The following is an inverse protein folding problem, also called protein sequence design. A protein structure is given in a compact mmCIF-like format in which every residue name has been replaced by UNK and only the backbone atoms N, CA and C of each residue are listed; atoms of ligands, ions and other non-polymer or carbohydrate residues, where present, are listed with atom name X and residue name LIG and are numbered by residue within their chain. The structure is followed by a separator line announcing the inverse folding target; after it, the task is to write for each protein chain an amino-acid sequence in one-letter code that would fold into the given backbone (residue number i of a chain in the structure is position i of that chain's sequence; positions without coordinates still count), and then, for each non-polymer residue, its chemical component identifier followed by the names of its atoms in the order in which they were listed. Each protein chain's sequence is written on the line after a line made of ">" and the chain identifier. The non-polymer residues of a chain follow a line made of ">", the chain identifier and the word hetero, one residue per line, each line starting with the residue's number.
data_IF_982821120549
#
_entry.id   IF_982821120549
#
_cell.length_a   1.000
_cell.length_b   1.000
_cell.length_c   1.000
_cell.angle_alpha   90.00
_cell.angle_beta   90.00
_cell.angle_gamma   90.00
#
_symmetry.space_group_name_H-M   'P 1'
#
loop_
_entity.id
_entity.type
_entity.pdbx_description
1 polymer ?
#
# COMPACT_ATOMS: atom_id res chain seq x y z
N UNK A 1 10.27 -41.23 -6.89
CA UNK A 1 9.30 -40.51 -6.09
C UNK A 1 7.94 -40.27 -6.64
N UNK A 2 7.19 -41.46 -5.95
CA UNK A 2 5.77 -41.31 -6.35
C UNK A 2 5.00 -40.25 -5.92
N UNK A 3 4.11 -39.12 -6.77
CA UNK A 3 4.07 -38.56 -6.44
C UNK A 3 2.82 -38.98 -5.82
N UNK A 4 2.50 -39.43 -4.74
CA UNK A 4 1.32 -39.11 -4.11
C UNK A 4 0.13 -38.39 -4.75
N UNK A 5 -1.08 -38.78 -5.39
CA UNK A 5 -2.28 -37.97 -5.64
C UNK A 5 -3.08 -37.79 -4.91
N UNK A 6 -2.32 -35.99 -4.24
CA UNK A 6 -3.15 -35.36 -3.52
C UNK A 6 -4.47 -34.86 -4.34
N UNK A 7 -5.22 -35.14 -3.43
CA UNK A 7 -6.89 -35.33 -4.07
C UNK A 7 -7.22 -33.40 -3.41
N UNK A 8 -7.00 -33.00 -4.40
CA UNK A 8 -7.23 -31.20 -4.02
C UNK A 8 -8.84 -31.00 -4.33
N UNK A 9 -9.70 -30.62 -2.95
CA UNK A 9 -10.81 -30.36 -3.01
C UNK A 9 -11.13 -28.79 -3.77
N UNK A 10 -11.83 -29.33 -4.61
CA UNK A 10 -11.84 -27.74 -5.46
C UNK A 10 -13.58 -27.38 -5.69
N UNK A 11 -13.70 -25.98 -5.00
CA UNK A 11 -15.03 -25.11 -5.53
C UNK A 11 -15.35 -25.00 -6.85
N UNK A 12 -16.29 -25.24 -7.55
CA UNK A 12 -16.89 -24.87 -8.96
C UNK A 12 -18.11 -24.18 -8.98
N UNK A 13 -18.67 -23.76 -7.69
CA UNK A 13 -20.21 -23.15 -7.58
C UNK A 13 -20.30 -21.87 -8.27
N UNK A 14 -18.86 -20.98 -8.68
CA UNK A 14 -18.58 -19.83 -9.65
C UNK A 14 -18.39 -19.78 -10.68
N UNK A 15 -18.31 -21.23 -11.43
CA UNK A 15 -17.99 -21.62 -13.21
C UNK A 15 -16.21 -21.53 -13.11
N UNK A 16 -15.66 -21.59 -12.40
CA UNK A 16 -14.30 -21.94 -12.27
C UNK A 16 -13.87 -22.72 -11.35
N UNK A 17 -12.53 -23.79 -11.08
CA UNK A 17 -12.55 -24.34 -10.23
C UNK A 17 -11.41 -23.78 -9.28
N UNK A 18 -11.86 -23.40 -8.40
CA UNK A 18 -11.09 -22.52 -6.87
C UNK A 18 -10.18 -23.75 -5.72
N UNK A 19 -9.76 -24.21 -5.99
CA UNK A 19 -8.73 -24.93 -4.88
C UNK A 19 -9.15 -24.47 -3.36
N UNK A 20 -9.67 -25.29 -2.33
CA UNK A 20 -10.03 -24.69 -1.30
C UNK A 20 -8.33 -25.04 -0.46
N UNK A 21 -8.05 -23.87 0.24
CA UNK A 21 -6.63 -23.51 0.76
C UNK A 21 -6.89 -23.92 2.35
N UNK A 22 -6.15 -24.62 3.02
CA UNK A 22 -5.74 -24.76 4.03
C UNK A 22 -5.08 -23.45 4.89
N UNK A 23 -5.50 -23.45 6.18
CA UNK A 23 -4.92 -22.11 6.65
C UNK A 23 -3.20 -22.44 7.15
N UNK A 24 -2.50 -23.38 6.78
CA UNK A 24 -1.77 -23.41 6.72
C UNK A 24 -0.58 -22.91 5.45
N UNK A 25 -1.21 -22.84 4.49
CA UNK A 25 -0.82 -22.38 3.18
C UNK A 25 -1.39 -20.87 2.74
N UNK A 26 -2.07 -20.55 3.60
CA UNK A 26 -2.72 -19.08 2.93
C UNK A 26 -1.56 -18.52 3.25
N UNK A 27 -0.96 -17.79 4.30
CA UNK A 27 0.32 -17.20 4.27
C UNK A 27 1.22 -16.91 3.00
N UNK A 28 1.45 -18.07 2.35
CA UNK A 28 2.16 -18.56 1.06
C UNK A 28 1.23 -17.55 0.27
N UNK A 29 0.06 -17.64 0.13
CA UNK A 29 -0.29 -16.98 -1.05
C UNK A 29 -0.09 -15.74 -0.82
N UNK A 30 -0.85 -15.03 0.21
CA UNK A 30 -0.75 -13.63 0.88
C UNK A 30 0.79 -12.91 0.21
N UNK A 31 1.98 -13.62 0.48
CA UNK A 31 3.31 -13.19 0.33
C UNK A 31 3.54 -13.14 -0.83
N UNK A 32 2.96 -13.63 -1.67
CA UNK A 32 2.83 -13.64 -3.49
C UNK A 32 2.03 -12.39 -3.68
N UNK A 33 0.83 -12.59 -3.25
CA UNK A 33 0.00 -11.24 -4.13
C UNK A 33 1.03 -9.85 -3.32
N UNK A 34 1.47 -9.43 -2.24
CA UNK A 34 2.07 -8.15 -2.04
C UNK A 34 3.10 -8.16 -2.80
N UNK A 35 3.38 -9.00 -3.62
CA UNK A 35 5.28 -8.88 -4.77
C UNK A 35 4.39 -8.42 -5.83
N UNK A 36 3.37 -8.78 -6.69
CA UNK A 36 3.11 -8.77 -7.62
C UNK A 36 2.51 -6.98 -8.19
N UNK A 37 2.21 -6.91 -7.25
CA UNK A 37 1.13 -4.94 -7.88
C UNK A 37 1.58 -4.00 -6.66
N UNK A 38 2.05 -4.86 -5.18
CA UNK A 38 0.89 -3.56 -4.22
C UNK A 38 -0.58 -3.38 -4.39
N UNK A 39 -1.62 -4.50 -4.69
CA UNK A 39 -2.76 -3.78 -4.89
C UNK A 39 -3.65 -3.22 -4.00
N UNK A 40 -4.54 -2.17 -3.90
CA UNK A 40 -5.49 -1.94 -2.86
C UNK A 40 -6.19 -3.42 -2.62
N UNK A 41 -6.41 -3.27 -1.00
CA UNK A 41 -7.03 -4.27 -0.18
C UNK A 41 -8.48 -5.31 -1.24
N UNK A 42 -9.45 -4.36 -2.14
CA UNK A 42 -10.53 -4.38 -3.15
C UNK A 42 -9.57 -5.05 -3.83
N UNK A 43 -8.86 -5.04 -4.40
CA UNK A 43 -8.23 -5.42 -5.61
C UNK A 43 -7.45 -6.73 -5.14
N UNK A 44 -7.27 -7.30 -4.33
CA UNK A 44 -6.08 -7.77 -3.04
C UNK A 44 -7.60 -9.31 -3.36
N UNK A 45 -8.40 -8.97 -2.68
CA UNK A 45 -9.45 -9.52 -2.42
C UNK A 45 -10.25 -10.60 -3.73
N UNK A 46 -10.22 -9.37 -4.68
CA UNK A 46 -10.91 -9.82 -5.78
C UNK A 46 -10.07 -10.49 -6.64
N UNK A 47 -8.62 -10.35 -6.79
CA UNK A 47 -7.67 -11.78 -7.73
C UNK A 47 -7.67 -12.82 -6.45
N UNK A 48 -8.01 -13.06 -5.47
CA UNK A 48 -7.97 -14.08 -4.90
C UNK A 48 -9.35 -14.68 -4.85
N UNK A 49 -10.10 -14.27 -4.63
CA UNK A 49 -11.59 -14.65 -4.80
C UNK A 49 -11.76 -15.39 -6.54
N UNK A 50 -10.56 -14.95 -7.00
CA UNK A 50 -11.00 -15.63 -8.39
C UNK A 50 -10.31 -16.60 -8.81
N UNK A 51 -9.32 -17.03 -7.87
CA UNK A 51 -7.86 -18.35 -7.62
C UNK A 51 -8.46 -19.43 -7.05
N UNK A 52 -8.72 -18.65 -5.81
CA UNK A 52 -9.02 -19.66 -4.32
C UNK A 52 -9.71 -19.47 -3.42
N UNK A 53 -10.14 -20.10 -2.35
CA UNK A 53 -11.36 -19.96 -1.49
C UNK A 53 -11.14 -20.69 -0.39
N UNK A 54 -11.71 -20.30 0.99
CA UNK A 54 -11.60 -21.01 2.03
C UNK A 54 -12.75 -19.51 2.76
N UNK A 55 -13.13 -20.84 4.12
CA UNK A 55 -14.29 -19.74 4.97
C UNK A 55 -13.23 -18.73 5.70
N UNK A 56 -13.64 -17.40 5.42
CA UNK A 56 -13.32 -16.29 6.29
C UNK A 56 -12.77 -15.43 5.36
N UNK A 57 -12.39 -15.62 4.19
CA UNK A 57 -11.22 -15.33 3.39
C UNK A 57 -10.70 -13.74 3.33
N UNK A 58 -12.10 -13.21 3.38
CA UNK A 58 -12.34 -11.55 3.34
C UNK A 58 -11.77 -11.01 4.32
N UNK A 59 -12.15 -11.43 5.73
CA UNK A 59 -11.79 -10.98 6.95
C UNK A 59 -10.30 -11.21 6.75
N UNK A 60 -9.42 -12.63 6.74
CA UNK A 60 -8.42 -12.76 7.05
C UNK A 60 -7.03 -12.12 5.67
N UNK A 61 -7.53 -11.21 4.39
CA UNK A 61 -7.33 -10.54 3.47
C UNK A 61 -7.36 -9.20 4.36
N UNK A 62 -7.70 -8.33 4.84
CA UNK A 62 -7.97 -7.22 5.45
C UNK A 62 -7.36 -7.70 6.92
N UNK A 63 -6.93 -8.19 7.32
CA UNK A 63 -6.36 -8.38 8.86
C UNK A 63 -4.54 -8.42 8.02
N UNK A 64 -4.28 -9.45 6.96
CA UNK A 64 -2.82 -9.54 6.82
C UNK A 64 -2.52 -8.13 6.30
N UNK A 65 -3.64 -7.33 5.17
CA UNK A 65 -3.28 -6.08 4.48
C UNK A 65 -3.14 -5.07 5.50
N UNK A 66 -3.56 -5.18 6.51
CA UNK A 66 -3.37 -4.20 7.78
C UNK A 66 -1.55 -4.21 8.22
N UNK A 67 -1.83 -5.75 8.34
CA UNK A 67 -0.27 -5.90 9.44
C UNK A 67 0.83 -5.42 8.32
N UNK A 68 0.23 -5.86 6.75
CA UNK A 68 1.57 -5.54 5.98
C UNK A 68 2.08 -4.52 6.08
N UNK A 69 3.48 -3.97 6.28
CA UNK A 69 4.41 -3.09 6.44
C UNK A 69 4.70 -2.50 4.90
N UNK A 70 4.39 -3.09 3.55
CA UNK A 70 4.09 -2.70 2.32
C UNK A 70 3.38 -1.74 2.48
N UNK A 71 1.88 -2.88 2.47
CA UNK A 71 0.56 -2.32 1.91
C UNK A 71 -0.14 -0.94 2.61
N UNK A 72 0.25 -0.84 4.40
CA UNK A 72 0.54 0.26 4.95
C UNK A 72 1.47 1.71 4.27
N UNK A 73 2.36 0.94 4.15
CA UNK A 73 3.40 2.69 3.58
C UNK A 73 2.58 3.18 1.95
N UNK A 74 1.98 2.21 1.16
CA UNK A 74 1.81 2.55 0.10
C UNK A 74 0.33 3.46 0.18
N UNK A 75 -0.21 3.15 1.44
CA UNK A 75 -1.75 3.86 1.42
C UNK A 75 -1.27 4.80 2.21
N UNK A 76 -0.94 5.99 2.14
CA UNK A 76 -0.62 7.44 2.57
C UNK A 76 -2.07 7.81 2.43
N UNK A 77 -3.22 7.27 3.31
CA UNK A 77 -4.64 8.22 2.47
C UNK A 77 -4.92 9.35 3.57
N UNK A 78 -4.45 9.55 4.67
CA UNK A 78 -4.02 9.92 6.22
C UNK A 78 -3.00 10.53 6.31
N UNK A 79 -2.55 12.04 6.08
CA UNK A 79 -1.59 13.14 6.64
C UNK A 79 -2.15 13.14 8.29
N UNK A 80 -1.49 12.53 9.30
CA UNK A 80 -1.28 12.93 10.04
C UNK A 80 -0.68 14.65 10.11
N UNK A 81 -2.38 15.42 9.96
CA UNK A 81 -1.86 16.73 10.48
C UNK A 81 -1.19 17.42 11.34
N UNK A 82 0.12 17.56 11.99
CA UNK A 82 0.82 18.26 13.03
C UNK A 82 -0.10 18.98 13.41
N UNK A 83 -0.54 19.38 14.71
CA UNK A 83 -1.44 20.15 15.06
C UNK A 83 0.16 21.69 14.81
N UNK A 84 -0.36 22.83 14.27
CA UNK A 84 0.04 23.85 13.93
C UNK A 84 1.36 24.45 15.62
N UNK A 85 1.78 24.34 15.55
CA UNK A 85 2.62 25.30 16.44
C UNK A 85 2.72 26.60 16.52
N UNK A 86 2.18 27.28 17.73
CA UNK A 86 1.91 28.34 17.95
C UNK A 86 3.62 29.21 18.30
N UNK A 87 2.97 30.78 17.20
CA UNK A 87 4.32 31.52 17.47
C UNK A 87 4.14 32.39 18.91
N UNK A 88 4.75 32.27 19.98
CA UNK A 88 4.80 33.49 21.01
C UNK A 88 4.64 34.84 20.27
N UNK A 89 3.75 35.81 20.57
CA UNK A 89 3.85 36.97 20.43
C UNK A 89 5.01 37.55 21.01
N UNK A 90 6.57 38.12 20.08
CA UNK A 90 7.87 38.87 20.65
C UNK A 90 7.10 39.75 21.19
N UNK A 91 7.71 40.62 22.87
CA UNK A 91 7.46 41.74 23.10
C UNK A 91 8.64 42.57 23.06
N UNK A 92 9.56 42.11 22.02
CA UNK A 92 10.85 43.41 22.06
C UNK A 92 10.59 42.91 19.96
N UNK A 93 11.27 44.41 19.76
CA UNK A 93 11.74 44.33 18.41
C UNK A 93 12.63 43.70 17.78
N UNK A 94 12.90 43.01 17.02
CA UNK A 94 13.28 41.79 16.35
C UNK A 94 14.05 40.28 16.88
N UNK A 95 12.64 40.04 17.63
CA UNK A 95 13.45 39.08 18.66
C UNK A 95 13.10 37.83 17.75
N UNK A 96 12.13 37.67 16.46
CA UNK A 96 12.15 36.83 15.83
C UNK A 96 11.76 36.99 14.63
N UNK A 97 13.17 36.61 13.66
CA UNK A 97 12.71 36.98 11.99
C UNK A 97 12.76 35.23 11.17
N UNK A 98 11.98 35.39 10.61
CA UNK A 98 11.03 34.73 9.53
C UNK A 98 12.31 34.95 8.33
N UNK A 99 13.21 33.66 7.55
CA UNK A 99 13.85 34.22 6.59
C UNK A 99 13.71 32.95 5.53
N UNK A 100 13.20 33.41 4.33
CA UNK A 100 12.61 32.23 3.49
C UNK A 100 12.91 32.58 1.97
N UNK A 101 13.67 30.98 1.71
CA UNK A 101 14.56 31.55 0.26
C UNK A 101 13.80 30.71 -0.91
N UNK A 102 13.80 31.96 -1.69
CA UNK A 102 13.02 31.16 -3.06
C UNK A 102 14.37 31.06 -3.93
N UNK A 103 14.05 29.51 -5.15
CA UNK A 103 14.91 29.52 -6.02
C UNK A 103 14.67 29.16 -7.15
N UNK A 104 15.04 29.10 -8.44
CA UNK A 104 16.35 29.78 -8.77
C UNK A 104 15.69 30.96 -9.80
N UNK A 105 16.54 31.73 -10.21
CA UNK A 105 16.34 32.92 -11.20
C UNK A 105 16.91 32.88 -12.30
N UNK A 106 15.83 32.01 -13.53
CA UNK A 106 16.26 31.83 -14.38
C UNK A 106 17.29 32.84 -15.32
N UNK A 107 18.41 33.27 -15.32
CA UNK A 107 19.28 34.03 -16.06
C UNK A 107 18.86 33.71 -18.06
N UNK A 108 18.03 35.02 -18.14
CA UNK A 108 17.75 35.29 -19.58
C UNK A 108 19.26 35.42 -19.89
N UNK A 109 19.95 34.61 -20.80
CA UNK A 109 20.84 34.69 -21.76
C UNK A 109 20.35 35.52 -22.71
N UNK A 110 20.90 36.78 -22.92
CA UNK A 110 20.42 37.71 -24.22
C UNK A 110 21.83 37.43 -24.69
N UNK A 111 21.05 36.39 -25.97
CA UNK A 111 21.34 36.05 -27.17
C UNK A 111 21.76 37.07 -27.69
N UNK A 112 22.59 38.13 -28.02
CA UNK A 112 23.57 38.73 -28.68
C UNK A 112 23.63 38.26 -30.48
N UNK A 113 23.02 38.64 -30.81
CA UNK A 113 23.06 38.58 -32.79
C UNK A 113 24.15 39.75 -32.88
N UNK A 114 24.92 39.53 -33.75
CA UNK A 114 25.75 39.85 -34.76
C UNK A 114 26.69 38.90 -35.78
#
# INVERSE_FOLDING_TARGET
>A
METSKETLLCDTSAGRNRPIVPNNYQPNIFSTSCKLSRPGVHETIKLMTERCCWPGMNKDIREWARSCVGCRKSKVIRHKKCPLGSFKTSDARFHHVHLNFYRPFHSITRSSTH
#
